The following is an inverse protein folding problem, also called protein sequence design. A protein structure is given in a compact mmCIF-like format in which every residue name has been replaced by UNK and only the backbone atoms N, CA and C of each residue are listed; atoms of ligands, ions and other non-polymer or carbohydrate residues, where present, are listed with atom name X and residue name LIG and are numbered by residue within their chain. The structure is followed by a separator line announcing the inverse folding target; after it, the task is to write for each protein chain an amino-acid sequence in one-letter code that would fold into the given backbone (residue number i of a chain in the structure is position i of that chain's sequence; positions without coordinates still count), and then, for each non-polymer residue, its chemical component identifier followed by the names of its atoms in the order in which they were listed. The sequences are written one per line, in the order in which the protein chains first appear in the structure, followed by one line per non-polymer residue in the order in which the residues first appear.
data_IF_642438050420
#
_entry.id   IF_642438050420
#
_cell.length_a   1.000
_cell.length_b   1.000
_cell.length_c   1.000
_cell.angle_alpha   90.00
_cell.angle_beta   90.00
_cell.angle_gamma   90.00
#
_symmetry.space_group_name_H-M   'P 1'
#
loop_
_entity.id
_entity.type
_entity.pdbx_description
1 polymer ?
#
# COMPACT_ATOMS: atom_id res chain seq x y z
N UNK A 1 6.19 6.92 6.37
CA UNK A 1 5.42 8.44 7.43
C UNK A 1 4.27 7.97 7.64
N UNK A 2 4.06 8.28 9.33
CA UNK A 2 2.65 7.74 9.44
C UNK A 2 1.56 9.11 9.57
N UNK A 3 0.06 8.65 9.49
CA UNK A 3 -0.31 9.53 8.90
C UNK A 3 -0.90 10.65 10.16
N UNK A 4 -1.25 9.66 11.35
CA UNK A 4 -0.79 10.43 12.79
C UNK A 4 -0.26 11.37 13.23
N UNK A 5 0.86 11.41 12.73
CA UNK A 5 1.96 12.39 13.21
C UNK A 5 1.99 13.70 12.79
N UNK A 6 2.53 14.67 14.18
CA UNK A 6 2.81 15.91 13.37
C UNK A 6 3.57 16.40 12.23
N UNK A 7 4.62 15.66 11.94
CA UNK A 7 5.09 16.01 10.66
C UNK A 7 4.36 15.55 9.47
N UNK A 8 3.37 14.61 9.72
CA UNK A 8 2.71 14.48 8.24
C UNK A 8 1.26 15.62 8.29
N UNK A 9 1.34 15.99 9.89
CA UNK A 9 0.07 16.63 10.06
C UNK A 9 -0.15 18.00 9.63
N UNK A 10 1.14 18.59 9.88
CA UNK A 10 1.32 20.18 9.92
C UNK A 10 2.45 20.18 8.73
N UNK A 11 2.83 19.50 8.29
CA UNK A 11 4.44 19.91 7.17
C UNK A 11 3.80 18.50 5.77
N UNK A 12 3.83 17.75 5.90
CA UNK A 12 4.15 16.83 4.88
C UNK A 12 2.17 17.42 4.06
N UNK A 13 1.47 16.80 4.29
CA UNK A 13 -0.04 17.66 3.67
C UNK A 13 -0.25 18.49 3.51
N UNK A 14 -0.35 19.62 4.52
CA UNK A 14 -0.54 20.90 3.96
C UNK A 14 0.37 21.11 2.62
N UNK A 15 1.81 20.81 2.47
CA UNK A 15 2.83 20.80 1.94
C UNK A 15 2.03 20.59 -0.28
N UNK A 16 1.75 19.13 0.43
CA UNK A 16 1.26 18.41 -1.05
C UNK A 16 0.23 19.17 -1.46
N UNK A 17 -0.91 19.63 -0.34
CA UNK A 17 -2.24 20.36 -0.84
C UNK A 17 -1.49 21.53 -1.15
N UNK A 18 -1.46 22.21 -0.67
CA UNK A 18 -0.83 23.34 -1.79
C UNK A 18 -0.34 23.36 -2.61
N UNK A 19 0.83 22.67 -3.44
CA UNK A 19 1.58 22.13 -4.06
C UNK A 19 0.61 21.70 -5.00
N UNK A 20 -0.33 20.67 -5.00
CA UNK A 20 -1.75 20.29 -5.57
C UNK A 20 -2.34 21.16 -6.02
N UNK A 21 -3.09 22.36 -5.79
CA UNK A 21 -3.77 23.30 -5.85
C UNK A 21 -2.97 24.29 -6.85
N UNK A 22 -2.04 24.49 -6.31
CA UNK A 22 -0.89 25.49 -7.38
C UNK A 22 -0.45 25.20 -8.93
N UNK A 23 -0.29 23.91 -8.71
CA UNK A 23 0.01 23.45 -10.06
C UNK A 23 -1.05 23.19 -11.05
N UNK A 24 -0.54 23.00 -12.46
CA UNK A 24 -1.20 23.06 -13.55
C UNK A 24 -1.86 21.41 -13.54
N UNK A 25 -3.31 21.44 -13.76
CA UNK A 25 -3.44 19.92 -13.82
C UNK A 25 -2.32 18.59 -14.48
N UNK A 26 -1.45 19.27 -15.75
CA UNK A 26 -0.78 18.32 -16.37
C UNK A 26 0.49 17.69 -15.23
N UNK A 27 0.69 18.39 -14.12
CA UNK A 27 2.18 18.14 -13.25
C UNK A 27 1.30 17.57 -12.10
N UNK A 28 0.15 17.76 -11.94
CA UNK A 28 -0.47 17.17 -10.71
C UNK A 28 -0.01 15.74 -10.53
N UNK A 29 -0.25 14.70 -11.38
CA UNK A 29 0.09 13.30 -11.10
C UNK A 29 1.15 13.15 -11.13
N UNK A 30 2.71 14.09 -11.36
CA UNK A 30 3.86 13.80 -11.38
C UNK A 30 4.25 14.48 -10.17
N UNK A 31 3.67 15.58 -9.32
CA UNK A 31 3.89 15.98 -7.95
C UNK A 31 2.99 14.68 -7.14
N UNK A 32 2.34 14.45 -7.19
CA UNK A 32 1.90 13.09 -6.35
C UNK A 32 2.70 12.31 -6.43
N UNK A 33 3.19 11.85 -7.46
CA UNK A 33 3.94 10.68 -7.73
C UNK A 33 4.91 10.73 -6.84
N UNK A 34 6.08 12.28 -6.97
CA UNK A 34 6.84 12.76 -6.31
C UNK A 34 6.80 12.34 -4.94
N UNK A 35 5.66 12.87 -4.34
CA UNK A 35 5.78 13.14 -2.95
C UNK A 35 5.04 12.10 -2.05
N UNK A 36 4.27 10.65 -3.21
CA UNK A 36 4.13 9.45 -2.68
C UNK A 36 5.59 8.90 -2.75
N UNK A 37 6.71 9.06 -3.17
CA UNK A 37 7.86 8.04 -3.27
C UNK A 37 8.59 8.68 -2.00
N UNK A 38 8.78 10.21 -1.89
CA UNK A 38 8.88 10.66 -0.47
C UNK A 38 8.36 10.11 0.82
N UNK A 39 6.93 9.77 0.44
CA UNK A 39 6.17 9.46 1.71
C UNK A 39 6.56 7.94 2.45
N UNK A 40 6.79 7.35 0.99
CA UNK A 40 7.49 6.07 0.85
C UNK A 40 8.84 5.91 1.93
N UNK A 41 9.83 6.69 0.90
CA UNK A 41 11.17 6.51 1.16
C UNK A 41 11.44 6.96 2.83
N UNK A 42 10.46 7.40 3.31
CA UNK A 42 10.60 8.01 4.88
C UNK A 42 10.75 7.14 6.01
N UNK A 43 9.82 6.02 5.56
CA UNK A 43 10.15 4.55 6.42
C UNK A 43 11.23 3.43 5.46
N UNK A 44 11.04 3.38 3.98
CA UNK A 44 11.61 2.22 3.47
C UNK A 44 12.87 3.31 2.49
N UNK A 45 13.82 3.90 2.38
CA UNK A 45 14.56 4.87 1.69
C UNK A 45 15.33 3.85 0.27
N UNK A 46 15.55 2.29 1.07
CA UNK A 46 16.26 1.19 -0.28
C UNK A 46 15.21 0.84 -0.89
N UNK A 47 13.89 0.55 -0.61
CA UNK A 47 13.10 0.01 -1.18
C UNK A 47 12.14 0.71 -2.15
N UNK A 48 12.21 2.22 -1.87
CA UNK A 48 11.70 2.61 -3.11
C UNK A 48 12.39 2.51 -4.61
N UNK A 49 13.58 2.12 -4.72
CA UNK A 49 14.21 1.36 -6.36
C UNK A 49 13.51 0.22 -7.01
N UNK A 50 12.92 -0.73 -5.89
CA UNK A 50 12.08 -1.73 -5.46
C UNK A 50 10.80 -1.32 -5.86
N UNK A 51 10.31 -0.68 -5.81
CA UNK A 51 8.96 -0.20 -6.00
C UNK A 51 8.94 0.46 -7.71
N UNK A 52 9.71 1.45 -7.71
CA UNK A 52 10.15 1.94 -8.92
C UNK A 52 9.95 1.18 -10.18
N UNK A 53 10.86 -0.25 -10.13
CA UNK A 53 11.11 -1.26 -10.69
C UNK A 53 9.88 -1.54 -10.98
N UNK A 54 9.92 -2.24 -10.44
CA UNK A 54 7.87 -2.87 -10.00
C UNK A 54 6.85 -2.43 -11.04
N UNK A 55 6.93 -0.70 -10.81
CA UNK A 55 6.09 0.24 -11.46
C UNK A 55 6.27 -0.08 -12.81
N UNK A 56 7.94 0.28 -13.57
CA UNK A 56 7.87 0.00 -14.23
C UNK A 56 7.59 -1.61 -15.43
N UNK A 57 7.74 -2.56 -14.35
CA UNK A 57 7.77 -3.69 -15.17
C UNK A 57 5.98 -4.38 -15.32
N UNK A 58 5.09 -3.52 -14.81
CA UNK A 58 3.97 -3.64 -14.67
C UNK A 58 3.41 -2.92 -15.83
N UNK A 59 4.25 -1.61 -15.85
CA UNK A 59 3.79 -0.63 -16.99
C UNK A 59 3.85 -1.32 -17.76
N UNK A 60 4.59 -1.57 -18.33
CA UNK A 60 5.34 -2.26 -19.48
C UNK A 60 4.74 -3.77 -19.92
N UNK A 61 4.66 -4.51 -18.94
CA UNK A 61 3.32 -5.67 -18.88
C UNK A 61 2.47 -5.36 -19.82
N UNK A 62 1.58 -4.22 -19.30
CA UNK A 62 0.45 -3.81 -19.65
C UNK A 62 0.84 -3.33 -21.05
N UNK A 63 1.52 -2.01 -21.22
CA UNK A 63 1.32 -2.17 -22.61
C UNK A 63 1.82 -3.22 -23.49
N UNK A 64 2.67 -4.15 -23.31
CA UNK A 64 2.69 -5.40 -24.13
C UNK A 64 1.59 -5.97 -24.57
N UNK A 65 0.77 -6.73 -23.38
CA UNK A 65 -0.34 -7.01 -23.65
C UNK A 65 -1.09 -6.62 -24.52
N UNK A 66 -1.81 -5.30 -24.13
CA UNK A 66 -2.23 -4.37 -25.01
C UNK A 66 -2.12 -4.62 -26.74
N UNK A 67 -0.67 -3.74 -26.96
CA UNK A 67 -0.05 -3.93 -28.20
C UNK A 67 -0.76 -5.56 -29.12
N UNK A 68 0.10 -6.72 -28.04
CA UNK A 68 -0.20 -7.86 -28.43
C UNK A 68 -1.50 -8.30 -29.08
N UNK A 69 -2.63 -7.57 -27.78
CA UNK A 69 -4.08 -7.88 -28.18
C UNK A 69 -4.29 -7.60 -29.83
N UNK A 70 -4.18 -6.20 -29.76
CA UNK A 70 -4.32 -5.51 -31.12
C UNK A 70 -3.58 -5.63 -32.12
N UNK A 71 -2.38 -6.65 -32.36
CA UNK A 71 -2.29 -7.02 -33.18
C UNK A 71 -2.90 -9.02 -33.58
N UNK A 72 -4.11 -8.82 -32.72
CA UNK A 72 -4.24 -10.68 -32.87
C UNK A 72 -3.61 -11.76 -32.30
N UNK A 73 -2.08 -11.38 -31.60
CA UNK A 73 -1.62 -12.09 -31.08
C UNK A 73 -1.58 -12.93 -30.05
N UNK A 74 -2.77 -13.46 -29.29
CA UNK A 74 -3.42 -13.46 -28.23
C UNK A 74 -1.92 -14.53 -27.31
N UNK A 75 -1.38 -15.51 -28.35
CA UNK A 75 -0.36 -16.42 -27.24
C UNK A 75 0.98 -15.48 -26.82
N UNK A 76 1.54 -14.43 -27.57
CA UNK A 76 2.61 -13.31 -27.44
C UNK A 76 1.72 -12.37 -25.85
N UNK A 77 0.58 -12.07 -25.96
CA UNK A 77 -0.96 -11.21 -25.20
C UNK A 77 -0.17 -12.35 -23.91
N UNK A 78 -0.75 -13.39 -23.54
CA UNK A 78 -0.66 -14.26 -23.15
C UNK A 78 0.71 -14.71 -21.85
N UNK A 79 1.85 -14.51 -22.84
CA UNK A 79 2.58 -14.69 -22.10
C UNK A 79 3.45 -13.47 -21.71
N UNK A 80 3.03 -12.30 -22.66
CA UNK A 80 3.58 -11.23 -21.66
C UNK A 80 3.29 -10.93 -20.18
N UNK A 81 1.19 -11.23 -19.51
CA UNK A 81 0.82 -11.79 -18.69
C UNK A 81 1.86 -12.37 -17.75
N UNK A 82 2.23 -13.40 -18.12
CA UNK A 82 2.50 -14.75 -17.62
C UNK A 82 4.10 -13.94 -17.13
N UNK A 83 4.93 -13.98 -17.38
CA UNK A 83 6.01 -13.12 -17.46
C UNK A 83 5.73 -12.41 -16.46
N UNK A 84 4.91 -11.14 -16.42
CA UNK A 84 5.16 -9.87 -15.91
C UNK A 84 4.45 -10.52 -14.02
N UNK A 85 3.04 -11.77 -14.77
CA UNK A 85 2.87 -12.04 -12.73
C UNK A 85 3.81 -13.33 -12.11
N UNK A 86 5.09 -13.88 -13.07
CA UNK A 86 6.05 -14.37 -12.65
C UNK A 86 6.73 -13.84 -11.89
N UNK A 87 7.22 -11.91 -12.55
CA UNK A 87 8.13 -11.57 -11.98
C UNK A 87 7.64 -10.63 -10.59
N UNK A 88 6.57 -10.32 -10.57
CA UNK A 88 6.01 -9.84 -9.41
C UNK A 88 5.44 -11.36 -7.70
N UNK A 89 5.27 -12.49 -8.25
CA UNK A 89 5.41 -13.27 -7.36
C UNK A 89 6.76 -13.90 -6.98
N UNK A 90 7.95 -13.58 -7.86
CA UNK A 90 8.96 -13.96 -7.63
C UNK A 90 9.46 -13.14 -6.79
N UNK A 91 9.49 -11.89 -6.75
CA UNK A 91 9.75 -10.69 -5.79
C UNK A 91 9.21 -10.36 -4.37
N UNK A 92 7.52 -10.94 -4.44
CA UNK A 92 6.56 -10.95 -3.21
C UNK A 92 7.09 -12.00 -2.27
N UNK A 93 7.64 -13.71 -3.29
CA UNK A 93 8.22 -14.68 -3.02
C UNK A 93 9.54 -14.51 -2.35
N UNK A 94 10.64 -13.98 -2.63
CA UNK A 94 11.52 -13.70 -2.19
C UNK A 94 11.86 -12.74 -0.96
N UNK A 95 11.08 -11.89 -1.04
CA UNK A 95 11.01 -10.93 0.54
C UNK A 95 10.26 -11.65 1.48
N UNK A 96 8.80 -11.88 1.24
CA UNK A 96 8.02 -12.78 2.48
C UNK A 96 8.29 -14.05 2.93
N UNK A 97 8.87 -15.10 1.49
CA UNK A 97 8.84 -15.85 1.98
C UNK A 97 10.55 -16.59 2.16
N UNK A 98 11.46 -16.00 2.04
CA UNK A 98 12.99 -16.70 2.01
C UNK A 98 13.29 -16.54 3.71
N UNK A 99 12.92 -16.05 4.38
CA UNK A 99 13.33 -15.78 6.17
C UNK A 99 12.67 -17.55 6.62
N UNK A 100 11.32 -17.69 6.40
CA UNK A 100 10.28 -18.85 6.61
C UNK A 100 11.03 -20.58 5.79
N UNK A 101 11.62 -20.12 4.55
CA UNK A 101 11.91 -21.20 3.79
C UNK A 101 13.08 -21.88 4.31
N UNK A 102 14.10 -20.99 4.65
CA UNK A 102 15.17 -21.17 4.91
C UNK A 102 15.24 -21.69 6.71
N UNK A 103 14.53 -20.95 7.51
CA UNK A 103 13.99 -21.80 8.95
C UNK A 103 13.15 -23.15 8.84
N UNK A 104 12.78 -23.23 8.26
CA UNK A 104 12.56 -24.71 7.83
C UNK A 104 13.75 -25.69 7.10
N UNK A 105 14.04 -25.10 6.11
CA UNK A 105 14.98 -25.95 5.59
C UNK A 105 16.26 -26.37 7.22
N UNK A 106 16.76 -25.35 7.52
CA UNK A 106 17.53 -25.22 8.78
C UNK A 106 16.89 -26.36 10.02
N UNK A 107 15.86 -26.11 10.22
CA UNK A 107 15.09 -26.86 11.10
C UNK A 107 14.86 -28.56 10.66
N UNK A 108 14.65 -29.12 9.28
CA UNK A 108 15.08 -30.38 8.77
C UNK A 108 16.54 -31.00 8.41
N UNK A 109 17.04 -30.27 7.89
CA UNK A 109 18.56 -30.48 7.63
C UNK A 109 19.53 -30.26 8.21
N UNK A 110 19.04 -29.50 9.65
CA UNK A 110 20.36 -29.11 10.64
C UNK A 110 21.57 -28.42 10.18
N UNK A 111 20.93 -27.42 9.58
CA UNK A 111 21.80 -26.39 8.90
C UNK A 111 21.75 -25.08 9.44
N UNK A 112 22.78 -24.26 9.38
CA UNK A 112 22.73 -22.49 9.86
C UNK A 112 22.43 -21.50 8.25
N UNK A 113 21.56 -21.94 7.17
CA UNK A 113 21.65 -21.26 6.12
C UNK A 113 20.91 -19.87 6.80
N UNK A 114 21.59 -18.13 6.68
CA UNK A 114 21.31 -17.70 7.36
C UNK A 114 21.11 -16.58 5.86
N UNK A 115 19.95 -15.84 5.56
CA UNK A 115 19.83 -14.78 4.54
C UNK A 115 18.99 -13.43 5.39
N UNK A 116 19.79 -12.48 5.63
CA UNK A 116 18.63 -11.64 6.62
C UNK A 116 18.07 -10.35 4.84
N UNK A 117 16.36 -10.79 4.84
CA UNK A 117 15.91 -10.38 4.26
C UNK A 117 14.80 -9.61 4.69
N UNK A 118 15.13 -8.18 4.71
CA UNK A 118 14.65 -7.11 5.05
C UNK A 118 13.15 -7.17 4.34
N UNK A 119 11.97 -7.18 4.62
CA UNK A 119 10.60 -7.23 4.38
C UNK A 119 10.47 -5.96 4.08
N UNK A 120 10.07 -5.14 2.48
CA UNK A 120 9.47 -4.02 2.71
C UNK A 120 8.15 -3.49 2.58
N UNK A 121 7.72 -2.71 3.53
CA UNK A 121 6.38 -2.21 3.74
C UNK A 121 5.08 -2.17 2.14
N UNK A 122 4.29 -3.06 2.84
CA UNK A 122 3.78 -2.59 1.44
C UNK A 122 3.14 -3.55 0.67
N UNK A 123 4.60 -4.45 0.23
CA UNK A 123 5.00 -4.97 -0.87
C UNK A 123 3.61 -6.04 -1.26
N UNK A 124 2.76 -6.42 -0.60
CA UNK A 124 2.11 -7.56 -0.73
C UNK A 124 0.79 -6.72 -1.37
N UNK A 125 0.55 -5.39 -0.95
CA UNK A 125 -0.75 -4.56 -1.73
C UNK A 125 0.04 -4.00 -2.74
N UNK A 126 0.86 -3.46 -3.10
CA UNK A 126 1.07 -2.68 -4.49
C UNK A 126 1.44 -3.80 -5.21
N UNK A 127 1.73 -5.17 -5.18
CA UNK A 127 2.25 -6.38 -5.71
C UNK A 127 0.85 -6.60 -6.34
N UNK A 128 -0.16 -6.88 -5.50
CA UNK A 128 -1.57 -7.71 -6.15
C UNK A 128 -1.98 -6.35 -6.87
N UNK A 129 -2.19 -4.99 -6.43
CA UNK A 129 -2.43 -3.91 -7.19
C UNK A 129 -2.25 -3.49 -8.85
N UNK A 130 -0.78 -3.98 -8.71
CA UNK A 130 0.03 -3.86 -10.24
C UNK A 130 -0.36 -5.19 -11.18
N UNK A 131 0.04 -6.50 -10.62
CA UNK A 131 -0.78 -7.93 -10.85
C UNK A 131 -2.45 -7.57 -11.29
N UNK A 132 -3.31 -7.17 -11.13
CA UNK A 132 -4.50 -6.49 -10.81
C UNK A 132 -4.71 -5.43 -12.12
N UNK A 133 -4.19 -4.52 -12.35
CA UNK A 133 -3.86 -4.19 -13.48
C UNK A 133 -3.48 -4.91 -14.80
N UNK A 134 -2.83 -5.35 -14.94
CA UNK A 134 -1.88 -6.20 -15.95
C UNK A 134 -3.00 -7.27 -16.24
N UNK A 135 -3.32 -7.92 -15.31
CA UNK A 135 -4.58 -9.20 -15.71
C UNK A 135 -6.10 -8.35 -16.11
N UNK A 136 -6.15 -7.28 -15.71
CA UNK A 136 -7.47 -6.77 -16.44
C UNK A 136 -7.31 -6.28 -17.64
N UNK A 137 -6.13 -5.12 -17.91
CA UNK A 137 -6.25 -4.92 -19.57
C UNK A 137 -5.93 -6.64 -20.27
N UNK A 138 -5.16 -7.58 -19.87
CA UNK A 138 -5.47 -9.01 -20.16
C UNK A 138 -6.56 -9.30 -21.18
N UNK A 139 -7.63 -9.16 -20.03
CA UNK A 139 -9.08 -9.60 -19.87
C UNK A 139 -9.98 -8.64 -20.69
N UNK A 140 -9.44 -6.98 -20.74
CA UNK A 140 -10.40 -6.07 -20.94
C UNK A 140 -11.44 -5.27 -20.52
N UNK A 141 -10.95 -5.89 -18.75
CA UNK A 141 -11.46 -5.39 -18.00
C UNK A 141 -11.14 -3.89 -17.49
N UNK A 142 -10.38 -3.11 -18.11
CA UNK A 142 -9.42 -1.52 -17.95
C UNK A 142 -8.97 -1.88 -19.28
N UNK A 143 -8.87 -0.58 -19.47
CA UNK A 143 -7.85 0.11 -20.79
C UNK A 143 -6.27 0.39 -20.17
N UNK A 144 -5.50 0.47 -21.15
CA UNK A 144 -3.85 0.22 -21.25
C UNK A 144 -3.69 1.64 -20.44
N UNK A 145 -2.73 1.59 -19.29
CA UNK A 145 -2.09 3.20 -18.77
C UNK A 145 -1.02 3.77 -20.00
N UNK A 146 -1.12 4.83 -20.82
CA UNK A 146 0.07 4.94 -21.81
C UNK A 146 0.85 6.09 -20.82
N UNK A 147 0.76 6.34 -19.72
CA UNK A 147 1.04 7.35 -19.07
C UNK A 147 2.08 6.46 -17.81
N UNK A 148 3.54 6.60 -17.58
CA UNK A 148 3.97 6.03 -16.59
C UNK A 148 3.92 6.57 -15.12
N UNK A 149 3.78 8.06 -15.33
CA UNK A 149 3.76 8.86 -14.25
C UNK A 149 2.54 8.66 -13.76
N UNK A 150 1.67 8.84 -14.41
CA UNK A 150 -0.12 8.75 -14.00
C UNK A 150 -0.47 6.51 -13.19
N UNK A 151 0.13 5.96 -13.79
CA UNK A 151 0.40 4.80 -13.40
C UNK A 151 1.53 4.33 -11.76
N UNK A 152 2.60 5.24 -11.97
CA UNK A 152 3.07 5.31 -10.81
C UNK A 152 2.70 5.88 -9.21
N UNK A 153 1.90 7.14 -9.80
CA UNK A 153 0.71 7.73 -9.19
C UNK A 153 -0.12 7.00 -8.79
N UNK A 154 -0.42 5.91 -9.84
CA UNK A 154 -2.09 5.25 -9.31
C UNK A 154 -1.15 3.73 -8.29
N UNK A 155 0.09 3.54 -8.22
CA UNK A 155 0.31 2.41 -7.38
C UNK A 155 0.97 2.99 -6.11
N UNK A 156 1.16 4.35 -6.23
CA UNK A 156 2.20 4.18 -4.59
C UNK A 156 1.69 5.86 -3.99
N UNK A 157 0.39 6.16 -4.47
CA UNK A 157 -0.38 7.15 -3.87
C UNK A 157 -0.19 7.00 -2.57
N UNK A 158 -0.19 7.82 -1.78
CA UNK A 158 0.56 7.80 -0.47
C UNK A 158 -0.43 7.76 0.38
N UNK A 159 -1.56 7.78 0.28
CA UNK A 159 -3.02 7.79 1.41
C UNK A 159 -3.11 6.29 1.40
N UNK A 160 -3.09 5.47 -0.10
CA UNK A 160 -3.15 4.06 -0.11
C UNK A 160 -2.33 3.00 0.32
N UNK A 161 -1.01 3.31 -0.01
CA UNK A 161 0.17 2.60 -0.02
C UNK A 161 0.60 2.02 0.97
N UNK A 162 0.30 2.06 2.43
CA UNK A 162 0.83 1.21 3.47
C UNK A 162 -0.48 0.36 4.33
N UNK A 163 -1.67 1.00 4.13
CA UNK A 163 -2.82 0.00 4.74
C UNK A 163 -3.85 0.65 4.27
N UNK A 164 -4.13 1.58 2.93
CA UNK A 164 -5.82 1.64 2.64
C UNK A 164 -6.31 0.34 1.70
N UNK A 165 -7.07 0.93 1.17
CA UNK A 165 -8.15 -0.47 0.69
C UNK A 165 -7.23 -0.47 -0.65
N UNK A 166 -7.13 -2.20 -1.06
CA UNK A 166 -6.77 -2.27 -2.33
C UNK A 166 -7.61 -1.73 -3.34
N UNK A 167 -6.96 -0.44 -4.02
CA UNK A 167 -7.86 -0.06 -4.74
C UNK A 167 -7.77 -0.64 -6.59
N UNK A 168 -8.77 -0.89 -7.05
CA UNK A 168 -8.18 -1.94 -8.29
C UNK A 168 -8.30 -0.15 -9.57
N UNK A 169 -7.53 -0.46 -10.44
CA UNK A 169 -7.05 0.29 -11.45
C UNK A 169 -8.41 0.51 -12.03
N UNK A 170 -9.07 -0.05 -12.67
CA UNK A 170 -10.70 0.16 -13.72
C UNK A 170 -11.44 1.37 -13.34
N UNK A 171 -11.17 1.23 -12.05
CA UNK A 171 -12.23 2.28 -10.55
C UNK A 171 -11.60 3.38 -10.26
N UNK A 172 -10.39 3.89 -10.87
CA UNK A 172 -9.84 5.08 -10.42
C UNK A 172 -8.77 5.64 -11.78
N UNK A 173 -9.13 5.04 -13.01
CA UNK A 173 -8.49 4.95 -14.34
C UNK A 173 -8.81 6.38 -14.82
N UNK A 174 -10.51 6.31 -14.76
CA UNK A 174 -10.85 7.85 -15.21
C UNK A 174 -10.27 9.25 -14.38
N UNK A 175 -9.97 8.76 -12.90
CA UNK A 175 -9.84 10.14 -12.01
C UNK A 175 -8.64 10.49 -12.06
N UNK A 176 -7.72 9.55 -12.03
CA UNK A 176 -6.53 9.94 -12.96
C UNK A 176 -6.16 11.01 -13.19
N UNK A 177 -6.86 10.97 -14.48
CA UNK A 177 -6.61 12.01 -15.71
C UNK A 177 -7.73 12.83 -15.76
N UNK A 178 -8.78 12.94 -14.89
CA UNK A 178 -9.87 13.81 -15.41
C UNK A 178 -10.60 14.61 -14.28
N UNK A 179 -10.03 14.20 -13.03
CA UNK A 179 -10.55 14.24 -11.45
C UNK A 179 -11.23 15.48 -11.53
N UNK A 180 -12.13 15.86 -10.47
CA UNK A 180 -12.98 17.26 -10.05
C UNK A 180 -12.45 17.56 -8.88
N UNK A 181 -12.03 18.77 -8.41
CA UNK A 181 -12.66 18.95 -7.04
C UNK A 181 -13.67 19.64 -6.18
N UNK A 182 -13.93 19.24 -6.07
CA UNK A 182 -15.43 20.60 -5.54
C UNK A 182 -14.97 20.07 -3.55
N UNK A 183 -15.74 21.39 -2.96
CA UNK A 183 -15.01 21.96 -1.75
C UNK A 183 -16.19 20.90 -0.53
N UNK A 184 -17.56 19.75 -1.65
CA UNK A 184 -18.14 19.13 -0.64
C UNK A 184 -17.20 17.88 -0.80
N UNK A 185 -16.51 17.57 -1.29
CA UNK A 185 -15.86 16.19 -1.21
C UNK A 185 -14.73 16.72 -0.78
N UNK A 186 -13.84 18.11 -0.56
CA UNK A 186 -12.86 18.48 0.48
C UNK A 186 -13.79 18.26 1.86
N UNK A 187 -14.75 18.99 2.09
CA UNK A 187 -15.42 18.66 3.46
C UNK A 187 -15.33 17.59 4.26
N UNK A 188 -16.15 16.67 2.95
CA UNK A 188 -15.91 15.04 3.39
C UNK A 188 -14.87 14.32 3.80
N UNK A 189 -14.08 14.98 2.69
CA UNK A 189 -12.55 13.95 3.12
C UNK A 189 -12.08 14.52 4.32
N UNK A 190 -11.88 15.91 4.89
CA UNK A 190 -11.49 16.24 6.18
C UNK A 190 -12.54 15.98 7.18
N UNK A 191 -14.10 15.22 7.12
CA UNK A 191 -14.45 14.90 8.33
C UNK A 191 -14.01 13.39 8.32
N UNK A 192 -13.76 12.51 7.38
CA UNK A 192 -13.73 11.14 6.90
C UNK A 192 -12.19 11.33 7.56
N UNK A 193 -11.35 11.89 7.39
CA UNK A 193 -9.31 11.52 8.27
C UNK A 193 -10.03 12.37 9.34
N UNK A 194 -10.32 13.38 9.93
CA UNK A 194 -10.96 13.47 11.45
C UNK A 194 -11.23 12.35 12.18
N UNK A 195 -12.25 11.75 11.61
CA UNK A 195 -13.08 10.36 12.42
C UNK A 195 -11.73 9.74 12.36
N UNK A 196 -11.14 9.04 11.00
CA UNK A 196 -9.88 7.81 10.81
C UNK A 196 -9.26 8.83 12.41
N UNK A 197 -8.24 9.82 12.23
CA UNK A 197 -7.68 10.33 13.16
C UNK A 197 -7.76 9.62 14.49
N UNK A 198 -8.96 10.11 15.28
CA UNK A 198 -9.80 10.00 16.52
C UNK A 198 -9.66 8.59 16.65
N UNK A 199 -10.44 7.56 16.05
CA UNK A 199 -10.53 6.48 16.28
C UNK A 199 -8.55 5.96 16.49
N UNK A 200 -7.73 6.28 15.85
CA UNK A 200 -6.16 6.02 15.79
C UNK A 200 -5.75 6.39 17.06
N UNK A 201 -6.06 7.87 17.44
CA UNK A 201 -5.34 8.53 18.79
C UNK A 201 -5.78 8.47 19.16
N UNK A 202 -7.15 8.43 19.82
CA UNK A 202 -8.24 8.06 21.21
C UNK A 202 -8.51 6.86 21.51
N UNK A 203 -8.56 5.62 20.67
CA UNK A 203 -9.03 4.58 21.07
C UNK A 203 -8.08 3.38 20.64
N UNK A 204 -7.74 3.28 19.91
CA UNK A 204 -6.35 2.32 19.19
C UNK A 204 -5.35 2.47 19.98
N UNK A 205 -4.39 3.30 19.89
CA UNK A 205 -3.33 3.78 21.07
C UNK A 205 -3.66 3.54 22.37
N UNK A 206 -4.95 4.19 22.99
CA UNK A 206 -5.14 3.65 24.63
C UNK A 206 -5.25 2.26 24.88
N UNK A 207 -6.03 1.83 23.84
CA UNK A 207 -6.36 0.33 24.02
C UNK A 207 -4.95 -0.53 24.14
N UNK A 208 -3.75 -0.18 23.18
CA UNK A 208 -2.72 -0.55 22.70
C UNK A 208 -1.57 -0.47 23.86
N UNK A 209 -1.79 0.66 24.83
CA UNK A 209 -1.11 0.67 25.91
C UNK A 209 -1.96 -0.51 27.31
N UNK A 210 -2.91 -0.55 27.17
CA UNK A 210 -3.73 -1.45 27.90
C UNK A 210 -3.01 -2.80 27.80
N UNK A 211 -3.15 -3.17 26.12
CA UNK A 211 -2.86 -4.89 25.84
C UNK A 211 -1.29 -4.80 25.70
N UNK A 212 -0.42 -3.82 25.69
CA UNK A 212 1.35 -3.91 25.99
C UNK A 212 1.11 -4.21 27.81
N UNK A 213 0.55 -3.43 28.49
CA UNK A 213 0.65 -3.66 29.88
C UNK A 213 0.38 -5.23 30.23
N UNK A 214 -0.97 -5.66 29.68
CA UNK A 214 -1.27 -7.19 30.28
C UNK A 214 -0.44 -8.30 29.76
N UNK A 215 -0.46 -8.02 28.22
CA UNK A 215 0.86 -8.56 28.08
C UNK A 215 2.39 -8.97 28.25
N UNK A 216 2.85 -7.64 29.32
CA UNK A 216 3.97 -8.02 30.20
C UNK A 216 3.41 -8.44 31.04
N UNK A 217 2.56 -9.03 31.79
CA UNK A 217 2.41 -10.10 33.02
C UNK A 217 3.04 -11.55 32.98
N UNK A 218 3.58 -11.95 33.67
CA UNK A 218 3.75 -13.09 33.54
C UNK A 218 2.60 -14.15 34.03
N UNK A 219 2.67 -15.45 32.49
CA UNK A 219 1.92 -15.94 32.78
C UNK A 219 0.60 -16.83 33.59
N UNK A 220 1.88 -17.19 34.78
CA UNK A 220 1.69 -18.01 35.70
C UNK A 220 0.76 -16.93 36.92
N UNK A 221 0.86 -15.63 36.73
CA UNK A 221 0.35 -14.90 37.66
C UNK A 221 -0.42 -13.97 37.11
N UNK A 222 -0.77 -14.19 36.29
CA UNK A 222 -2.02 -13.14 35.43
C UNK A 222 -3.22 -13.51 35.66
N UNK A 223 -4.41 -12.66 36.52
CA UNK A 223 -5.55 -13.27 36.68
C UNK A 223 -6.32 -13.47 35.45
N UNK A 224 -7.15 -14.39 35.29
CA UNK A 224 -8.19 -14.69 34.31
C UNK A 224 -8.55 -13.30 34.03
N UNK A 225 -9.29 -12.91 34.78
CA UNK A 225 -10.15 -11.30 34.36
C UNK A 225 -9.47 -10.61 33.40
N UNK A 226 -7.70 -10.64 34.02
CA UNK A 226 -7.20 -9.28 33.38
C UNK A 226 -6.52 -9.91 32.33
N UNK A 227 -6.44 -11.51 31.64
CA UNK A 227 -6.47 -11.74 30.47
C UNK A 227 -6.88 -11.60 29.63
N UNK A 228 -8.19 -11.93 29.99
CA UNK A 228 -9.91 -11.67 29.14
C UNK A 228 -9.57 -9.93 28.74
N UNK A 229 -9.47 -9.42 29.88
CA UNK A 229 -9.39 -7.52 28.95
C UNK A 229 -8.19 -7.37 28.32
N UNK A 230 -7.20 -8.28 28.51
CA UNK A 230 -6.03 -7.76 27.54
C UNK A 230 -6.60 -8.44 26.24
N UNK A 231 -7.03 -9.60 26.11
CA UNK A 231 -7.63 -10.40 24.89
C UNK A 231 -8.45 -8.91 24.08
N UNK A 232 -9.54 -8.67 25.09
CA UNK A 232 -10.51 -7.31 24.25
C UNK A 232 -9.94 -6.33 23.78
N UNK A 233 -8.80 -6.08 24.50
CA UNK A 233 -8.25 -5.00 24.23
C UNK A 233 -7.45 -4.79 23.01
N UNK A 234 -6.79 -5.63 22.87
CA UNK A 234 -5.75 -5.95 21.77
C UNK A 234 -6.78 -6.19 20.38
N UNK A 235 -8.28 -6.66 20.71
CA UNK A 235 -9.03 -7.09 19.32
C UNK A 235 -9.54 -6.00 18.84
N UNK A 236 -9.83 -4.65 20.00
CA UNK A 236 -10.06 -3.39 19.93
C UNK A 236 -9.27 -2.46 19.39
N UNK A 237 -8.08 -2.61 19.58
CA UNK A 237 -6.86 -1.81 19.55
C UNK A 237 -6.32 -2.27 17.95
N UNK A 238 -6.61 -3.54 17.44
CA UNK A 238 -5.84 -4.11 15.86
C UNK A 238 -7.02 -3.29 14.83
N UNK A 239 -8.61 -3.34 15.45
CA UNK A 239 -10.18 -3.20 14.82
C UNK A 239 -9.59 -1.44 14.30
N UNK A 240 -9.95 -0.58 15.50
CA UNK A 240 -9.69 1.21 15.59
C UNK A 240 -8.28 1.37 14.91
N UNK A 241 -7.32 0.72 15.09
CA UNK A 241 -5.84 0.85 14.25
C UNK A 241 -6.29 0.70 13.04
N UNK A 242 -6.50 -0.15 12.52
CA UNK A 242 -6.88 -0.45 10.84
C UNK A 242 -8.04 -0.07 10.20
N UNK A 243 -9.09 0.20 11.02
CA UNK A 243 -10.19 1.27 10.57
C UNK A 243 -10.02 2.51 10.62
N UNK A 244 -8.94 3.25 11.56
CA UNK A 244 -8.87 4.85 11.83
C UNK A 244 -8.16 5.01 10.60
N UNK A 245 -6.73 4.32 10.27
CA UNK A 245 -5.84 4.34 9.10
C UNK A 245 -7.27 3.78 7.78
N UNK A 246 -7.76 3.29 7.26
CA UNK A 246 -8.83 3.33 6.59
C UNK A 246 -9.65 4.22 6.37
N UNK A 247 -10.44 4.90 7.05
CA UNK A 247 -10.31 6.11 7.11
C UNK A 247 -9.75 7.55 6.52
N UNK A 248 -8.89 7.48 7.50
CA UNK A 248 -8.11 8.47 7.03
C UNK A 248 -7.40 8.84 5.42
N UNK A 249 -7.11 7.44 5.19
CA UNK A 249 -6.73 6.90 3.86
C UNK A 249 -7.36 7.44 2.83
N UNK A 250 -8.85 7.13 2.91
CA UNK A 250 -10.23 7.75 1.93
C UNK A 250 -10.05 8.59 2.00
N UNK A 251 -10.45 9.60 3.56
CA UNK A 251 -10.35 10.71 3.52
C UNK A 251 -9.21 11.83 2.86
N UNK A 252 -8.31 11.84 3.05
CA UNK A 252 -7.41 12.01 2.01
C UNK A 252 -7.28 11.32 0.08
#
# INVERSE_FOLDING_TARGET
MVFSSLLFLLHFLPIVLLGYFLLPRKFRNLFLLIFSLVFYAWGEPTFVILMIFSIFVNFYGGIFVDKFKKASNFKKAKISLIITVIINLLLLGFFKYTNFLLSNVNSVIKTDLFIDVVLPIGISFYTFQMMSYVIDVYRGDAEVQKSVISFGCYVSLFPQLIAGPIVQYKTVAFELDNRKESDVLFAVGVKRFVTGLSKKVLLANNLGILWDTVSAIDLKTLPTLTAWLGIVAFTFQIYFDFSGYSDMAIGL
#
